data_IF_066332798912
#
_entry.id   IF_066332798912
#
_cell.length_a   1.000
_cell.length_b   1.000
_cell.length_c   1.000
_cell.angle_alpha   90.00
_cell.angle_beta   90.00
_cell.angle_gamma   90.00
#
_symmetry.space_group_name_H-M   'P 1'
#
loop_
_entity.id
_entity.type
_entity.pdbx_description
1 polymer ?
#
# COMPACT_ATOMS: atom_id res chain seq x y z
N UNK A 1 -3.78 9.05 -20.30
CA UNK A 1 -3.51 8.81 -21.44
C UNK A 1 -4.90 9.28 -22.31
N UNK A 2 -4.71 9.93 -23.45
CA UNK A 2 -5.35 10.31 -24.44
C UNK A 2 -6.19 9.30 -25.39
N UNK A 3 -7.54 9.44 -25.87
CA UNK A 3 -8.19 8.41 -26.27
C UNK A 3 -9.17 8.85 -27.10
N UNK A 4 -9.38 8.68 -28.92
CA UNK A 4 -9.95 9.51 -29.81
C UNK A 4 -11.65 9.88 -29.43
N UNK A 5 -12.24 8.77 -28.43
CA UNK A 5 -13.42 8.96 -27.92
C UNK A 5 -13.42 8.38 -26.25
N UNK A 6 -14.30 9.55 -25.56
CA UNK A 6 -14.27 9.06 -24.20
C UNK A 6 -15.93 8.85 -23.93
N UNK A 7 -16.58 7.59 -23.12
CA UNK A 7 -17.98 7.03 -22.86
C UNK A 7 -18.07 7.22 -21.76
N UNK A 8 -18.69 7.88 -20.92
CA UNK A 8 -18.97 7.47 -19.19
C UNK A 8 -20.39 7.21 -19.62
N UNK A 9 -20.31 5.51 -18.93
CA UNK A 9 -21.53 5.05 -18.63
C UNK A 9 -22.64 5.36 -17.87
N UNK A 10 -22.42 6.18 -16.73
CA UNK A 10 -23.48 6.49 -15.72
C UNK A 10 -22.54 8.47 -15.49
N UNK A 11 -23.67 9.21 -15.36
CA UNK A 11 -22.88 9.96 -14.55
C UNK A 11 -22.94 9.98 -12.66
N UNK A 12 -22.18 9.10 -12.45
CA UNK A 12 -22.42 8.35 -10.74
C UNK A 12 -20.82 7.72 -10.57
N UNK A 13 -20.31 8.26 -9.46
CA UNK A 13 -19.27 7.32 -8.46
C UNK A 13 -19.30 6.53 -7.88
N UNK A 14 -19.84 5.27 -7.85
CA UNK A 14 -20.52 4.38 -6.98
C UNK A 14 -21.99 4.81 -6.60
N UNK A 15 -22.04 5.39 -5.46
CA UNK A 15 -23.41 5.61 -4.87
C UNK A 15 -23.58 7.35 -5.49
N UNK A 16 -22.04 8.29 -5.66
CA UNK A 16 -22.24 9.76 -5.56
C UNK A 16 -22.46 10.42 -6.83
N UNK A 17 -23.09 11.39 -7.23
CA UNK A 17 -23.37 12.15 -8.11
C UNK A 17 -22.08 12.60 -8.45
N UNK A 18 -21.60 12.52 -10.19
CA UNK A 18 -20.58 13.00 -10.73
C UNK A 18 -19.85 14.51 -10.77
N UNK A 19 -19.08 14.87 -9.93
CA UNK A 19 -19.05 16.52 -9.76
C UNK A 19 -18.31 17.24 -11.43
N UNK A 20 -18.44 18.46 -11.28
CA UNK A 20 -18.21 19.65 -12.51
C UNK A 20 -16.64 18.52 -13.10
N UNK A 21 -15.63 19.11 -12.05
CA UNK A 21 -14.60 19.40 -12.44
C UNK A 21 -13.63 17.98 -13.03
N UNK A 22 -14.31 16.52 -11.96
CA UNK A 22 -14.58 15.29 -12.48
C UNK A 22 -14.71 15.15 -13.72
N UNK A 23 -16.01 15.53 -14.17
CA UNK A 23 -16.57 15.12 -15.62
C UNK A 23 -15.76 16.44 -16.70
N UNK A 24 -15.07 16.89 -16.96
CA UNK A 24 -14.43 17.82 -17.30
C UNK A 24 -12.78 17.24 -17.44
N UNK A 25 -12.47 16.41 -16.39
CA UNK A 25 -11.23 15.69 -16.52
C UNK A 25 -11.23 14.67 -17.22
N UNK A 26 -12.63 14.02 -17.30
CA UNK A 26 -12.94 13.11 -17.84
C UNK A 26 -12.72 12.89 -19.62
N UNK A 27 -13.66 14.55 -20.00
CA UNK A 27 -14.11 15.11 -20.96
C UNK A 27 -12.81 15.41 -21.73
N UNK A 28 -11.80 15.55 -21.10
CA UNK A 28 -10.66 16.31 -21.40
C UNK A 28 -9.32 15.43 -21.94
N UNK A 29 -9.83 14.02 -22.09
CA UNK A 29 -9.37 13.08 -22.63
C UNK A 29 -9.54 12.48 -23.81
N UNK A 30 -10.86 13.19 -24.31
CA UNK A 30 -11.26 13.04 -25.75
C UNK A 30 -10.55 13.45 -26.73
N UNK A 31 -10.04 13.29 -27.97
CA UNK A 31 -8.75 13.38 -28.71
C UNK A 31 -7.33 13.57 -28.42
N UNK A 32 -6.77 13.08 -29.42
CA UNK A 32 -5.56 12.67 -29.02
C UNK A 32 -4.73 13.79 -30.37
N UNK A 33 -3.95 14.76 -29.30
CA UNK A 33 -2.92 15.79 -29.86
C UNK A 33 -2.36 15.23 -31.51
N UNK A 34 -2.23 15.73 -32.34
CA UNK A 34 -1.58 14.98 -33.60
C UNK A 34 -2.03 14.01 -34.50
N UNK A 35 -2.92 13.43 -34.09
CA UNK A 35 -3.82 12.25 -34.80
C UNK A 35 -5.34 12.44 -35.18
N UNK A 36 -5.78 12.67 -34.05
CA UNK A 36 -7.78 13.15 -34.29
C UNK A 36 -7.85 14.38 -34.39
N UNK A 37 -8.77 14.57 -35.96
CA UNK A 37 -9.29 16.34 -35.88
C UNK A 37 -10.00 16.77 -35.00
N UNK A 38 -10.75 15.81 -34.29
CA UNK A 38 -11.57 15.97 -32.95
C UNK A 38 -11.98 15.01 -31.99
N UNK A 39 -12.01 15.32 -30.71
CA UNK A 39 -12.57 14.39 -29.66
C UNK A 39 -13.92 14.77 -29.18
N UNK A 40 -14.42 12.83 -29.30
CA UNK A 40 -15.92 12.93 -29.12
C UNK A 40 -15.99 12.15 -27.35
N UNK A 41 -16.66 13.31 -26.79
CA UNK A 41 -17.54 12.69 -25.04
C UNK A 41 -18.74 12.28 -25.33
N UNK A 42 -18.90 11.18 -24.96
CA UNK A 42 -21.17 10.69 -25.05
C UNK A 42 -20.84 9.86 -23.72
N UNK A 43 -21.89 11.14 -22.68
CA UNK A 43 -22.51 11.05 -21.45
C UNK A 43 -23.30 9.72 -21.52
N UNK A 44 -23.74 8.49 -21.02
CA UNK A 44 -24.98 7.69 -20.93
C UNK A 44 -25.67 8.20 -19.64
N UNK A 45 -27.39 8.64 -19.87
CA UNK A 45 -27.91 9.21 -18.48
C UNK A 45 -29.60 8.54 -18.69
N UNK A 46 -29.67 8.15 -17.66
CA UNK A 46 -31.32 8.08 -17.80
C UNK A 46 -31.97 9.14 -17.31
N UNK A 47 -33.04 8.84 -18.29
CA UNK A 47 -34.39 10.51 -17.66
C UNK A 47 -34.50 10.40 -16.58
N UNK A 48 -35.28 11.42 -16.48
CA UNK A 48 -35.78 11.87 -14.97
C UNK A 48 -34.98 12.21 -13.99
N UNK A 49 -34.70 12.16 -13.16
CA UNK A 49 -33.82 12.98 -11.83
C UNK A 49 -32.47 13.04 -12.02
N UNK A 50 -31.81 11.80 -13.15
CA UNK A 50 -30.25 11.76 -13.35
C UNK A 50 -29.87 12.88 -14.24
N UNK A 51 -30.98 12.64 -15.44
CA UNK A 51 -30.62 13.85 -15.98
C UNK A 51 -30.64 15.10 -15.89
N UNK A 52 -32.01 15.53 -15.13
CA UNK A 52 -32.03 16.99 -13.79
C UNK A 52 -30.52 17.38 -13.23
N UNK A 53 -30.21 16.07 -12.66
CA UNK A 53 -28.97 16.50 -11.90
C UNK A 53 -27.81 17.04 -12.74
N UNK A 54 -27.77 15.75 -13.52
CA UNK A 54 -26.41 16.20 -14.82
C UNK A 54 -26.52 17.69 -15.50
N UNK A 55 -27.83 17.80 -15.98
CA UNK A 55 -27.52 18.99 -16.47
C UNK A 55 -27.29 20.25 -15.80
N UNK A 56 -27.99 19.89 -14.38
CA UNK A 56 -27.64 21.29 -13.94
C UNK A 56 -26.38 21.20 -13.22
N UNK A 57 -25.85 20.16 -13.01
CA UNK A 57 -24.54 20.07 -12.51
C UNK A 57 -23.46 20.55 -14.18
N UNK A 58 -23.72 20.46 -15.47
CA UNK A 58 -22.92 20.97 -16.44
C UNK A 58 -23.54 22.70 -16.06
N UNK A 59 -24.28 22.89 -16.01
CA UNK A 59 -24.68 24.56 -15.64
C UNK A 59 -24.23 24.99 -14.61
N UNK A 60 -23.81 24.56 -13.65
CA UNK A 60 -22.96 25.26 -12.21
C UNK A 60 -21.43 25.33 -12.68
N UNK A 61 -20.94 26.60 -12.07
CA UNK A 61 -19.47 27.08 -11.91
C UNK A 61 -18.79 26.01 -11.71
N UNK A 62 -17.34 25.82 -12.45
CA UNK A 62 -16.40 24.85 -11.32
C UNK A 62 -16.06 25.26 -10.29
N UNK A 63 -16.11 24.39 -9.20
CA UNK A 63 -15.42 24.58 -7.84
C UNK A 63 -14.72 25.30 -7.83
N UNK A 64 -14.25 26.50 -6.81
CA UNK A 64 -12.99 26.74 -6.95
C UNK A 64 -12.33 25.94 -5.88
N UNK A 65 -10.72 26.28 -6.00
CA UNK A 65 -9.94 25.48 -5.04
C UNK A 65 -9.77 26.01 -3.38
N UNK A 66 -10.04 25.03 -2.63
CA UNK A 66 -10.43 25.51 -1.48
C UNK A 66 -9.11 24.86 -0.78
N UNK A 67 -8.10 25.84 0.06
CA UNK A 67 -7.06 24.98 0.94
C UNK A 67 -7.51 23.58 1.53
N UNK A 68 -6.10 22.85 1.33
CA UNK A 68 -6.47 21.90 2.64
C UNK A 68 -5.90 21.89 3.98
N UNK A 69 -5.47 23.18 4.45
CA UNK A 69 -4.59 23.40 5.28
C UNK A 69 -6.20 24.25 6.04
N UNK A 70 -7.01 24.27 6.06
CA UNK A 70 -8.14 24.86 6.29
C UNK A 70 -8.80 23.26 7.26
N UNK A 71 -8.75 22.30 7.52
CA UNK A 71 -8.83 21.12 8.44
C UNK A 71 -7.68 21.05 9.05
N UNK A 72 -8.24 21.39 10.29
CA UNK A 72 -8.15 21.07 11.78
C UNK A 72 -6.39 20.05 11.87
N UNK A 73 -6.92 18.61 10.65
CA UNK A 73 -6.33 17.39 10.79
C UNK A 73 -5.02 17.92 10.32
N UNK A 74 -4.98 18.21 8.69
CA UNK A 74 -3.67 18.54 8.39
C UNK A 74 -3.49 19.90 8.57
N UNK A 75 -3.90 20.91 9.29
CA UNK A 75 -3.14 21.95 9.88
C UNK A 75 -2.05 21.40 11.05
N UNK A 76 -2.83 20.87 12.25
CA UNK A 76 -2.28 19.89 13.01
C UNK A 76 -0.90 19.42 12.39
N UNK A 77 -0.84 18.40 11.54
CA UNK A 77 0.49 17.68 10.98
C UNK A 77 1.58 18.85 10.26
N UNK A 78 1.02 20.09 9.74
CA UNK A 78 1.93 21.15 9.34
C UNK A 78 2.33 21.59 10.46
N UNK A 79 1.97 22.09 11.23
CA UNK A 79 2.26 22.91 12.78
C UNK A 79 3.76 21.99 13.73
N UNK A 80 3.04 20.57 13.26
CA UNK A 80 4.19 20.06 14.30
C UNK A 80 4.80 19.50 13.47
N UNK A 81 5.10 19.46 11.72
CA UNK A 81 6.18 19.98 10.86
C UNK A 81 7.18 21.00 11.43
N UNK A 82 6.53 22.39 11.40
CA UNK A 82 7.24 23.16 11.23
C UNK A 82 7.68 23.52 12.44
N UNK A 83 7.28 23.33 13.64
CA UNK A 83 7.86 23.30 15.44
C UNK A 83 8.80 22.30 15.43
N UNK A 84 9.15 20.65 14.88
CA UNK A 84 9.70 20.09 14.94
C UNK A 84 11.20 20.32 13.84
N UNK A 85 10.67 20.60 12.84
CA UNK A 85 12.12 20.98 12.14
C UNK A 85 12.60 23.22 12.28
N UNK A 86 12.35 23.16 13.93
CA UNK A 86 12.52 24.43 14.19
C UNK A 86 12.54 25.79 13.14
N UNK A 87 11.75 25.87 12.37
CA UNK A 87 11.21 26.80 11.07
C UNK A 87 10.48 27.84 12.07
N UNK A 88 9.48 27.17 13.24
CA UNK A 88 8.81 28.14 13.86
C UNK A 88 8.62 27.70 15.63
N UNK A 89 8.78 28.94 16.34
CA UNK A 89 8.47 28.12 17.65
C UNK A 89 7.50 29.22 18.90
N UNK A 90 6.60 29.65 18.02
CA UNK A 90 5.60 30.26 18.83
C UNK A 90 4.38 30.48 17.92
N UNK A 91 2.86 30.77 18.24
CA UNK A 91 2.08 30.50 17.84
C UNK A 91 2.18 31.74 16.70
N UNK A 92 2.68 33.46 17.10
CA UNK A 92 3.16 34.21 15.83
C UNK A 92 4.20 33.77 15.09
N UNK A 93 5.19 33.04 15.25
CA UNK A 93 5.93 32.85 14.26
C UNK A 93 5.26 31.84 13.09
N UNK A 94 4.37 30.83 13.20
CA UNK A 94 3.45 29.78 12.78
C UNK A 94 2.59 30.57 12.32
N UNK A 95 2.29 31.68 12.69
CA UNK A 95 0.75 32.55 11.98
C UNK A 95 1.43 33.50 10.79
N UNK A 96 2.83 34.06 11.18
CA UNK A 96 3.75 34.68 9.94
C UNK A 96 4.06 33.39 9.12
N UNK A 97 4.79 32.50 9.24
CA UNK A 97 4.97 31.48 8.04
C UNK A 97 3.69 31.04 7.38
N UNK A 98 2.24 31.12 8.05
CA UNK A 98 0.95 30.77 7.24
C UNK A 98 0.69 32.09 6.42
N UNK A 99 1.36 33.29 6.72
CA UNK A 99 0.61 34.26 5.41
C UNK A 99 1.13 33.98 4.44
N UNK A 100 1.81 33.04 4.09
CA UNK A 100 2.37 32.58 2.44
C UNK A 100 1.56 31.35 1.95
N UNK A 101 0.64 30.78 2.36
CA UNK A 101 0.05 30.21 2.20
C UNK A 101 -1.68 30.36 1.41
N UNK A 102 -2.17 29.18 0.62
CA UNK A 102 -3.32 29.72 0.02
C UNK A 102 -4.50 29.71 1.03
N UNK A 103 -4.08 29.36 2.64
CA UNK A 103 -5.12 29.22 3.40
C UNK A 103 -5.40 30.69 3.88
N UNK A 104 -4.17 31.16 4.26
CA UNK A 104 -4.24 32.77 4.41
C UNK A 104 -5.16 34.01 3.10
N UNK A 105 -4.78 33.26 1.94
CA UNK A 105 -5.55 33.85 0.72
C UNK A 105 -7.08 34.15 0.62
N UNK A 106 -7.46 33.04 0.79
CA UNK A 106 -8.43 32.82 1.53
C UNK A 106 -9.56 33.27 2.42
N UNK A 107 -8.85 33.12 4.18
CA UNK A 107 -10.13 33.11 4.79
C UNK A 107 -9.11 34.65 5.78
N UNK A 108 -7.79 35.07 5.50
CA UNK A 108 -7.18 36.19 6.13
C UNK A 108 -6.52 35.65 7.29
N UNK A 109 -5.59 36.83 7.96
CA UNK A 109 -4.98 36.39 9.20
C UNK A 109 -5.65 36.19 10.39
N UNK A 110 -6.58 36.70 10.50
CA UNK A 110 -7.79 36.31 11.96
C UNK A 110 -8.34 34.53 12.05
N UNK A 111 -8.75 34.52 10.84
CA UNK A 111 -9.00 33.00 10.73
C UNK A 111 -7.83 32.24 11.03
N UNK A 112 -7.06 32.04 10.01
CA UNK A 112 -5.52 31.31 10.29
C UNK A 112 -4.99 31.38 12.14
N UNK A 113 -5.37 32.78 12.49
CA UNK A 113 -4.49 32.74 13.92
C UNK A 113 -5.42 32.10 14.62
N UNK A 114 -6.69 32.14 14.54
CA UNK A 114 -7.55 30.96 15.37
C UNK A 114 -7.35 29.63 15.17
N UNK A 115 -7.32 29.14 13.91
CA UNK A 115 -6.91 27.92 13.44
C UNK A 115 -5.79 27.46 14.05
N UNK A 116 -4.89 28.23 13.80
CA UNK A 116 -3.60 27.52 14.31
C UNK A 116 -3.52 27.51 16.37
N UNK A 117 -3.82 28.72 16.85
CA UNK A 117 -4.76 29.08 18.36
C UNK A 117 -5.07 27.12 18.51
N UNK A 118 -6.01 26.75 17.61
CA UNK A 118 -6.60 25.66 18.11
C UNK A 118 -5.69 24.38 17.91
N UNK A 119 -5.13 24.34 16.67
CA UNK A 119 -3.82 23.44 16.38
C UNK A 119 -2.87 22.86 17.35
N UNK A 120 -2.28 24.40 17.77
CA UNK A 120 -1.64 24.19 18.77
C UNK A 120 -2.20 23.42 20.06
N UNK A 121 -3.26 24.18 20.71
CA UNK A 121 -3.69 23.46 21.58
C UNK A 121 -4.05 21.75 21.49
N UNK A 122 -4.68 21.42 20.34
CA UNK A 122 -5.25 20.54 20.39
C UNK A 122 -3.64 19.19 20.61
N UNK A 123 -2.76 19.56 19.74
CA UNK A 123 -1.24 18.91 20.05
C UNK A 123 -0.54 19.14 21.00
N UNK A 124 -0.84 20.29 21.77
CA UNK A 124 -0.32 20.07 23.11
C UNK A 124 -1.10 19.22 24.48
N UNK A 125 -2.62 19.01 24.04
CA UNK A 125 -3.53 18.14 24.64
C UNK A 125 -2.53 16.68 24.22
N UNK A 126 -2.60 16.48 23.13
CA UNK A 126 -1.92 15.32 22.49
C UNK A 126 -0.75 14.82 22.98
N UNK A 127 0.11 15.78 23.27
CA UNK A 127 1.24 15.64 23.94
C UNK A 127 2.35 15.24 22.67
N UNK A 128 1.75 15.96 21.77
CA UNK A 128 2.85 15.73 20.33
C UNK A 128 3.42 17.23 20.61
N UNK A 129 3.28 18.66 21.33
CA UNK A 129 3.66 19.83 21.32
C UNK A 129 3.89 20.31 22.83
N UNK A 130 5.11 20.87 23.67
CA UNK A 130 5.66 20.87 24.54
C UNK A 130 5.83 22.36 24.84
N UNK A 131 5.39 23.71 25.43
CA UNK A 131 5.43 24.82 25.69
C UNK A 131 6.15 25.01 26.86
N UNK A 132 7.13 25.75 26.50
CA UNK A 132 7.84 26.23 28.21
C UNK A 132 7.49 27.19 28.66
N UNK A 133 8.14 27.96 30.05
CA UNK A 133 7.35 29.18 30.54
C UNK A 133 7.93 30.67 29.84
N UNK A 134 8.84 30.25 28.77
CA UNK A 134 8.47 31.97 27.76
C UNK A 134 7.70 31.38 26.21
N UNK A 135 7.00 30.53 26.56
CA UNK A 135 6.06 30.52 25.50
C UNK A 135 6.96 29.49 24.18
N UNK A 136 8.27 29.32 24.33
CA UNK A 136 8.53 28.98 23.28
C UNK A 136 7.71 27.22 22.80
N UNK A 137 7.38 27.08 21.73
CA UNK A 137 7.08 26.01 21.19
C UNK A 137 7.61 24.56 20.70
N UNK A 138 8.16 23.67 21.60
CA UNK A 138 8.75 22.79 21.13
C UNK A 138 8.27 21.02 20.52
N UNK A 139 8.87 20.46 19.66
CA UNK A 139 8.24 18.98 20.04
C UNK A 139 8.45 18.35 20.99
N UNK A 140 7.69 17.01 21.53
CA UNK A 140 7.86 16.29 21.76
C UNK A 140 8.43 15.08 21.70
N UNK A 141 9.18 14.24 22.23
CA UNK A 141 9.38 13.08 21.90
C UNK A 141 8.35 12.43 20.98
N UNK A 142 7.35 12.64 20.92
CA UNK A 142 6.26 11.66 20.75
C UNK A 142 6.04 12.53 18.82
N UNK A 143 5.74 13.92 19.28
CA UNK A 143 5.95 15.04 18.07
C UNK A 143 7.38 14.38 17.27
N UNK A 144 8.44 14.54 17.43
CA UNK A 144 9.38 14.25 16.45
C UNK A 144 9.30 12.54 16.40
N UNK A 145 8.86 11.92 16.81
CA UNK A 145 8.84 10.53 16.24
C UNK A 145 7.56 10.54 15.44
N UNK A 146 6.65 11.04 15.79
CA UNK A 146 5.47 11.38 14.66
C UNK A 146 5.81 12.08 12.95
N UNK A 147 6.95 13.41 13.36
CA UNK A 147 7.66 13.69 12.25
C UNK A 147 8.12 12.64 11.32
N UNK A 148 9.33 11.92 12.22
CA UNK A 148 10.32 11.25 11.45
C UNK A 148 9.67 10.05 10.73
N UNK A 149 8.68 9.17 11.40
CA UNK A 149 7.49 8.56 10.76
C UNK A 149 6.51 8.58 9.70
N UNK A 150 6.52 10.26 9.82
CA UNK A 150 5.71 10.85 8.49
C UNK A 150 4.45 10.12 8.42
N UNK A 151 3.95 10.38 9.92
CA UNK A 151 2.28 10.16 10.59
C UNK A 151 1.73 11.18 10.36
N UNK A 152 0.24 11.16 9.95
CA UNK A 152 -0.66 12.09 11.00
C UNK A 152 -0.36 11.88 12.56
N UNK A 153 -0.99 13.05 13.54
CA UNK A 153 -1.05 13.41 14.91
C UNK A 153 -1.77 12.20 15.58
N UNK A 154 -2.85 12.20 14.43
CA UNK A 154 -4.29 11.25 15.02
C UNK A 154 -3.61 9.61 14.72
N UNK A 155 -2.75 9.28 13.80
CA UNK A 155 -2.05 7.82 13.78
C UNK A 155 -1.18 7.66 14.64
N UNK A 156 -0.26 8.64 15.06
CA UNK A 156 0.92 8.39 15.61
C UNK A 156 0.39 8.52 17.11
N UNK A 157 -0.68 9.04 17.66
CA UNK A 157 -1.31 8.80 18.52
C UNK A 157 -1.97 6.95 18.75
N UNK A 158 -3.15 6.68 18.12
CA UNK A 158 -3.58 5.60 17.71
C UNK A 158 -2.43 4.48 17.82
N UNK A 159 -1.01 4.46 17.03
CA UNK A 159 0.14 3.70 16.76
C UNK A 159 1.00 3.31 17.85
N UNK A 160 0.84 4.42 18.84
CA UNK A 160 1.49 4.49 20.01
C UNK A 160 1.14 4.07 21.03
N UNK A 161 -0.06 3.66 21.63
CA UNK A 161 -1.38 3.42 22.20
C UNK A 161 -0.95 1.89 21.74
N UNK A 162 -1.65 1.33 20.73
CA UNK A 162 -1.42 -0.03 20.13
C UNK A 162 -0.15 -0.88 20.71
N UNK A 163 1.44 -0.01 20.15
CA UNK A 163 2.45 -0.50 20.47
C UNK A 163 2.80 -0.73 21.76
N UNK A 164 2.27 0.48 22.79
CA UNK A 164 2.61 0.19 24.08
C UNK A 164 1.73 -0.58 24.70
N UNK A 165 0.57 -0.98 24.34
CA UNK A 165 -0.13 -1.91 25.18
C UNK A 165 0.32 -3.44 24.78
N UNK A 166 0.92 -3.61 22.95
CA UNK A 166 1.49 -4.56 22.28
C UNK A 166 2.66 -5.31 23.26
N UNK A 167 3.64 -4.06 23.58
CA UNK A 167 4.89 -4.69 24.23
C UNK A 167 4.59 -4.77 26.18
N UNK A 168 3.45 -3.75 26.35
CA UNK A 168 3.11 -4.54 27.99
C UNK A 168 2.42 -5.68 27.99
N UNK A 169 1.50 -6.15 27.35
CA UNK A 169 1.13 -7.63 26.67
C UNK A 169 2.13 -8.95 26.72
N UNK A 170 3.50 -8.18 26.62
CA UNK A 170 4.18 -9.29 25.32
C UNK A 170 4.18 -9.20 24.57
N UNK A 171 5.29 -9.44 24.05
CA UNK A 171 5.45 -10.42 22.59
C UNK A 171 5.82 -11.55 22.06
N UNK A 172 4.81 -12.05 21.14
CA UNK A 172 5.28 -13.94 20.67
C UNK A 172 6.44 -13.86 19.98
N UNK A 173 7.25 -14.17 19.89
CA UNK A 173 8.80 -14.36 18.91
C UNK A 173 8.85 -16.03 18.75
N UNK A 174 8.10 -16.98 18.77
CA UNK A 174 8.27 -17.85 18.03
C UNK A 174 7.78 -18.12 17.22
N UNK A 175 6.65 -17.34 16.03
CA UNK A 175 6.86 -16.88 14.76
C UNK A 175 6.58 -15.45 14.61
N UNK A 176 6.88 -14.90 13.42
CA UNK A 176 6.61 -13.63 12.73
C UNK A 176 5.36 -12.63 12.68
N UNK A 177 4.52 -13.61 12.85
CA UNK A 177 3.00 -13.51 12.77
C UNK A 177 2.89 -11.98 13.64
N UNK A 178 2.98 -12.01 15.19
CA UNK A 178 2.84 -11.13 15.63
C UNK A 178 3.10 -9.74 15.26
N UNK A 179 4.43 -9.83 14.62
CA UNK A 179 4.83 -8.32 14.40
C UNK A 179 4.06 -8.12 12.54
N UNK A 180 3.82 -9.19 12.07
CA UNK A 180 2.61 -9.02 10.76
C UNK A 180 1.46 -8.18 11.16
N UNK A 181 0.76 -9.05 12.27
CA UNK A 181 -0.13 -8.20 12.90
C UNK A 181 0.06 -6.75 13.25
N UNK A 182 1.00 -6.47 13.78
CA UNK A 182 1.49 -5.17 14.42
C UNK A 182 1.59 -4.01 13.50
N UNK A 183 1.93 -4.47 11.66
CA UNK A 183 2.23 -3.93 11.20
C UNK A 183 1.42 -3.87 9.89
N UNK A 184 -0.03 -4.69 10.01
CA UNK A 184 -0.95 -4.52 9.25
C UNK A 184 -2.01 -3.26 9.46
N UNK A 185 -1.82 -2.76 8.07
CA UNK A 185 -2.32 -1.63 7.31
C UNK A 185 -3.98 -1.28 8.21
N UNK A 186 -4.25 0.03 8.94
CA UNK A 186 -5.73 -0.06 9.67
C UNK A 186 -6.73 0.97 8.34
N UNK A 187 -6.12 0.98 7.26
CA UNK A 187 -7.63 1.38 6.33
C UNK A 187 -7.47 0.24 5.37
N UNK A 188 -6.65 -0.76 5.54
CA UNK A 188 -7.01 -2.12 4.68
C UNK A 188 -8.57 -2.67 4.81
N UNK A 189 -9.51 -3.06 4.30
CA UNK A 189 -10.46 -4.33 4.07
C UNK A 189 -10.66 -4.57 3.14
N UNK A 190 -10.91 -6.02 3.39
CA UNK A 190 -11.79 -6.81 2.01
C UNK A 190 -12.82 -7.90 2.47
N UNK A 191 -13.75 -8.51 1.80
CA UNK A 191 -14.33 -9.41 1.89
C UNK A 191 -13.83 -10.67 2.86
N UNK A 192 -14.27 -10.83 4.15
CA UNK A 192 -13.96 -12.18 4.62
C UNK A 192 -14.85 -13.41 3.95
N UNK A 193 -13.80 -13.86 4.01
CA UNK A 193 -14.22 -15.74 3.89
C UNK A 193 -14.07 -15.98 5.55
N UNK A 194 -15.24 -16.32 6.21
CA UNK A 194 -15.45 -16.93 7.80
C UNK A 194 -14.41 -18.59 7.73
N UNK A 195 -15.32 -19.06 6.86
CA UNK A 195 -14.70 -20.59 7.34
C UNK A 195 -12.82 -20.62 7.09
N UNK A 196 -12.56 -20.35 5.92
CA UNK A 196 -11.12 -19.71 5.60
C UNK A 196 -10.61 -19.08 7.31
N UNK A 197 -11.22 -17.77 7.86
CA UNK A 197 -10.50 -17.17 8.84
C UNK A 197 -10.53 -18.43 9.90
N UNK A 198 -11.17 -18.71 10.17
CA UNK A 198 -11.73 -19.83 11.49
C UNK A 198 -10.87 -21.12 10.84
N UNK A 199 -9.97 -21.55 10.11
CA UNK A 199 -9.23 -22.63 9.76
C UNK A 199 -8.29 -21.66 9.81
N UNK A 200 -7.37 -20.37 9.60
CA UNK A 200 -6.07 -20.49 10.16
C UNK A 200 -6.09 -19.59 11.55
N UNK A 201 -6.99 -19.16 12.04
CA UNK A 201 -7.03 -19.17 13.20
C UNK A 201 -7.06 -20.02 14.29
N UNK A 202 -7.92 -21.41 14.34
CA UNK A 202 -7.26 -22.77 14.34
C UNK A 202 -5.86 -23.21 14.54
N UNK A 203 -4.84 -22.65 13.20
CA UNK A 203 -3.35 -23.39 13.10
C UNK A 203 -3.06 -21.91 13.50
N UNK A 204 -2.76 -21.06 14.19
CA UNK A 204 -2.34 -20.79 15.23
C UNK A 204 -1.45 -21.41 16.27
N UNK A 205 -0.99 -21.14 16.77
CA UNK A 205 -0.47 -21.70 18.05
C UNK A 205 -0.88 -21.28 19.51
N UNK A 206 -1.24 -22.28 20.48
CA UNK A 206 -1.71 -21.51 21.78
C UNK A 206 -1.24 -19.89 22.25
N UNK A 207 0.12 -19.97 22.17
CA UNK A 207 1.08 -18.63 22.34
C UNK A 207 0.38 -17.36 21.52
N UNK A 208 -0.19 -17.70 19.93
CA UNK A 208 -0.76 -16.73 19.43
C UNK A 208 -2.03 -16.46 19.86
N UNK A 209 -2.95 -17.35 20.62
CA UNK A 209 -4.42 -17.50 20.54
C UNK A 209 -4.38 -16.69 21.87
N UNK A 210 -3.70 -17.18 23.13
CA UNK A 210 -3.73 -16.07 24.27
C UNK A 210 -3.41 -15.04 23.89
N UNK A 211 -2.16 -14.79 22.90
CA UNK A 211 -2.10 -13.52 22.85
C UNK A 211 -3.53 -12.56 22.05
N UNK A 212 -4.08 -13.05 20.94
CA UNK A 212 -5.29 -12.80 20.21
C UNK A 212 -6.19 -12.34 21.51
N UNK A 213 -6.70 -13.36 22.49
CA UNK A 213 -7.50 -13.11 23.26
C UNK A 213 -7.50 -12.21 24.13
N UNK A 214 -5.99 -11.90 24.51
CA UNK A 214 -5.80 -10.20 25.81
C UNK A 214 -5.77 -8.76 24.54
N UNK A 215 -6.10 -9.05 23.06
CA UNK A 215 -6.44 -8.11 22.25
C UNK A 215 -8.10 -7.89 22.09
N UNK A 216 -9.04 -8.82 23.15
CA UNK A 216 -10.39 -8.99 22.40
C UNK A 216 -10.62 -9.50 21.00
N UNK A 217 -10.01 -10.59 20.71
CA UNK A 217 -10.30 -10.89 19.44
C UNK A 217 -9.79 -12.80 19.90
N UNK A 218 -10.63 -13.21 20.54
CA UNK A 218 -10.67 -15.01 21.30
C UNK A 218 -11.48 -15.30 20.38
N UNK A 219 -11.19 -16.91 20.09
CA UNK A 219 -12.06 -17.39 19.17
C UNK A 219 -13.34 -17.68 18.97
N UNK A 220 -13.89 -17.54 20.57
CA UNK A 220 -15.30 -17.39 20.98
C UNK A 220 -16.18 -16.16 20.12
N UNK A 221 -15.20 -14.78 19.66
CA UNK A 221 -15.73 -13.49 19.34
C UNK A 221 -15.60 -14.06 17.58
N UNK A 222 -14.78 -14.63 16.89
CA UNK A 222 -15.05 -15.22 15.77
C UNK A 222 -15.73 -16.03 15.57
N UNK A 223 -16.36 -16.82 15.89
CA UNK A 223 -16.99 -17.40 16.12
C UNK A 223 -18.47 -17.29 16.36
N UNK A 224 -18.68 -15.86 17.05
CA UNK A 224 -20.20 -15.08 17.27
C UNK A 224 -20.06 -14.03 15.61
N UNK A 225 -19.31 -13.55 15.62
CA UNK A 225 -19.11 -12.92 13.77
C UNK A 225 -19.66 -13.85 13.27
N UNK A 226 -18.90 -15.25 12.73
CA UNK A 226 -19.52 -16.03 11.75
C UNK A 226 -21.34 -16.14 11.83
N UNK A 227 -21.55 -16.53 13.15
CA UNK A 227 -22.92 -16.87 13.27
C UNK A 227 -23.62 -15.87 13.08
N UNK A 228 -23.40 -14.67 13.88
CA UNK A 228 -23.96 -13.16 13.17
C UNK A 228 -23.95 -12.42 11.93
N UNK A 229 -22.79 -13.20 10.78
CA UNK A 229 -22.92 -12.66 9.58
C UNK A 229 -22.07 -11.14 9.54
N UNK A 230 -21.22 -10.88 10.75
CA UNK A 230 -20.89 -9.32 10.72
C UNK A 230 -20.20 -9.32 9.79
N UNK A 231 -20.37 -7.80 8.92
CA UNK A 231 -19.78 -7.25 7.75
C UNK A 231 -18.31 -6.58 8.89
N UNK A 232 -17.40 -7.15 8.41
CA UNK A 232 -16.30 -6.10 9.44
C UNK A 232 -15.61 -5.00 8.09
N UNK A 233 -15.26 -3.84 9.35
CA UNK A 233 -14.74 -2.49 8.22
C UNK A 233 -13.19 -2.37 8.41
N UNK A 234 -12.52 -1.63 7.93
CA UNK A 234 -11.25 -1.09 8.19
C UNK A 234 -11.10 -0.65 9.48
N UNK A 235 -10.01 -0.69 9.79
CA UNK A 235 -9.99 -0.19 11.28
C UNK A 235 -10.20 -1.40 12.38
N UNK A 236 -10.95 -2.56 11.97
CA UNK A 236 -11.30 -3.13 12.85
C UNK A 236 -10.76 -4.53 13.80
N UNK A 237 -10.65 -4.68 14.55
CA UNK A 237 -9.53 -5.54 15.62
C UNK A 237 -9.05 -6.85 14.56
N UNK A 238 -10.59 -7.54 14.18
CA UNK A 238 -10.85 -8.80 13.43
C UNK A 238 -10.14 -8.64 12.30
N UNK A 239 -10.75 -7.47 11.37
CA UNK A 239 -10.30 -7.17 10.00
C UNK A 239 -8.57 -7.08 10.42
N UNK A 240 -7.66 -6.38 10.82
CA UNK A 240 -6.50 -6.06 11.38
C UNK A 240 -5.60 -7.69 10.92
N UNK A 241 -6.67 -8.48 11.64
CA UNK A 241 -5.95 -9.94 12.23
C UNK A 241 -6.28 -10.96 10.64
N UNK A 242 -7.45 -10.93 10.06
CA UNK A 242 -7.87 -11.22 8.77
C UNK A 242 -6.40 -10.98 8.03
N UNK A 243 -6.11 -9.73 7.63
CA UNK A 243 -5.13 -9.04 6.80
C UNK A 243 -3.42 -9.60 7.52
N UNK A 244 -3.47 -9.99 8.49
CA UNK A 244 -2.50 -9.86 9.28
C UNK A 244 -1.53 -11.86 8.92
N UNK A 245 -2.87 -12.46 8.85
CA UNK A 245 -2.88 -13.90 8.80
C UNK A 245 -2.71 -14.38 7.12
N UNK A 246 -3.31 -12.78 6.35
CA UNK A 246 -3.44 -12.83 4.84
C UNK A 246 -1.30 -12.19 4.72
N UNK A 247 -0.92 -11.67 5.03
CA UNK A 247 0.72 -11.36 5.09
C UNK A 247 1.40 -12.77 5.61
N UNK A 248 1.02 -13.16 6.25
CA UNK A 248 1.72 -14.32 6.65
C UNK A 248 1.50 -15.63 5.79
N UNK A 249 0.64 -15.51 5.19
CA UNK A 249 1.25 -17.00 3.59
C UNK A 249 2.10 -16.08 2.57
N UNK A 250 2.03 -14.56 2.47
CA UNK A 250 3.04 -13.82 1.06
C UNK A 250 4.19 -14.26 2.47
N UNK A 251 4.43 -14.05 3.99
CA UNK A 251 5.66 -14.12 4.18
C UNK A 251 6.11 -15.55 4.42
N UNK A 252 5.58 -16.94 4.15
CA UNK A 252 5.65 -18.19 3.69
C UNK A 252 6.33 -18.35 2.50
N UNK A 253 6.13 -17.37 1.75
CA UNK A 253 6.77 -17.07 0.08
C UNK A 253 5.29 -18.18 -0.98
N UNK A 254 4.49 -17.86 -0.54
CA UNK A 254 3.13 -18.53 -1.11
C UNK A 254 3.34 -17.64 -2.21
N UNK A 255 2.66 -17.98 -3.79
CA UNK A 255 2.18 -17.57 -4.66
C UNK A 255 1.25 -16.33 -4.67
N UNK A 256 1.53 -14.92 -5.52
CA UNK A 256 0.43 -13.77 -4.85
C UNK A 256 -1.10 -14.38 -5.62
N UNK A 257 -0.52 -14.63 -6.42
CA UNK A 257 -2.17 -15.12 -7.21
C UNK A 257 -2.98 -16.28 -6.51
N UNK A 258 -2.34 -17.40 -5.83
CA UNK A 258 -2.47 -18.61 -4.96
C UNK A 258 -3.51 -17.60 -3.77
N UNK A 259 -2.94 -16.97 -3.28
CA UNK A 259 -2.97 -15.93 -1.80
C UNK A 259 -4.55 -15.43 -2.07
N UNK A 260 -4.24 -14.47 -3.59
CA UNK A 260 -5.28 -13.77 -3.81
C UNK A 260 -6.58 -14.86 -3.83
N UNK A 261 -6.38 -15.63 -4.85
CA UNK A 261 -7.98 -16.61 -5.02
C UNK A 261 -8.54 -17.21 -3.77
N UNK A 262 -7.24 -17.35 -2.47
CA UNK A 262 -7.90 -18.49 -1.51
C UNK A 262 -8.52 -17.94 -0.21
N UNK A 263 -8.52 -16.40 -0.49
CA UNK A 263 -8.48 -15.04 0.21
C UNK A 263 -9.92 -14.14 -0.82
N UNK A 264 -10.10 -14.51 -0.74
CA UNK A 264 -11.30 -14.22 -2.06
C UNK A 264 -10.70 -12.37 -2.46
N UNK A 265 -9.38 -12.31 -2.80
CA UNK A 265 -9.54 -10.13 -3.21
C UNK A 265 -9.03 -10.76 -4.70
N UNK A 266 -8.96 -9.14 -4.74
CA UNK A 266 -8.34 -8.98 -6.57
C UNK A 266 -6.60 -8.69 -5.96
N UNK A 267 -5.83 -9.55 -7.36
CA UNK A 267 -4.02 -9.40 -7.36
C UNK A 267 -3.55 -7.92 -6.70
N UNK A 268 -3.69 -6.95 -7.36
CA UNK A 268 -4.08 -5.50 -7.53
C UNK A 268 -4.19 -4.92 -6.04
N UNK A 269 -5.27 -4.86 -5.43
CA UNK A 269 -5.65 -4.76 -3.99
C UNK A 269 -4.40 -5.94 -3.04
N UNK A 270 -4.48 -6.80 -3.41
CA UNK A 270 -3.07 -7.41 -2.51
C UNK A 270 -1.44 -7.15 -2.13
N UNK A 271 -1.22 -7.02 -3.80
CA UNK A 271 -0.24 -5.88 -3.99
C UNK A 271 -0.11 -4.70 -3.30
N UNK A 272 -1.27 -3.70 -3.44
CA UNK A 272 -1.46 -2.65 -2.75
C UNK A 272 -1.41 -2.46 -1.61
N UNK A 273 -1.87 -3.76 -0.70
CA UNK A 273 -2.05 -4.36 0.64
C UNK A 273 -0.93 -4.53 1.48
N UNK A 274 -0.13 -5.48 0.49
CA UNK A 274 1.60 -5.65 0.89
C UNK A 274 2.26 -4.37 0.69
N UNK A 275 2.02 -3.23 0.06
CA UNK A 275 3.05 -2.42 -0.14
C UNK A 275 2.96 -1.12 1.19
N UNK A 276 1.70 -1.35 1.60
CA UNK A 276 1.20 -0.56 2.27
C UNK A 276 2.03 -0.73 3.62
N UNK A 277 1.31 -1.95 3.62
CA UNK A 277 2.21 -3.01 5.30
C UNK A 277 3.75 -2.56 5.38
N UNK A 278 4.36 -2.69 4.18
CA UNK A 278 5.65 -2.17 4.33
C UNK A 278 5.86 -1.11 4.64
N UNK A 279 5.08 0.21 3.91
CA UNK A 279 5.65 1.35 4.15
C UNK A 279 4.98 1.28 5.78
N UNK A 280 4.04 0.95 6.29
CA UNK A 280 3.74 1.35 7.34
C UNK A 280 5.19 0.60 8.84
N UNK A 281 5.23 -0.50 8.20
CA UNK A 281 6.54 -1.30 9.05
C UNK A 281 7.43 -0.46 9.11
N UNK A 282 7.76 0.08 7.84
CA UNK A 282 9.11 1.19 7.91
C UNK A 282 9.04 2.52 8.40
N UNK A 283 7.56 2.96 8.73
CA UNK A 283 7.29 4.58 9.29
C UNK A 283 7.71 3.64 10.70
N UNK A 284 6.81 2.54 11.46
CA UNK A 284 6.91 1.98 12.67
C UNK A 284 8.08 2.18 13.29
N UNK A 285 9.40 1.40 12.41
CA UNK A 285 10.83 1.47 12.71
C UNK A 285 11.26 2.72 13.06
N UNK A 286 11.28 3.78 12.29
CA UNK A 286 11.21 5.06 12.15
C UNK A 286 10.95 5.77 13.50
N UNK A 287 9.69 5.44 13.76
CA UNK A 287 9.14 6.08 15.08
C UNK A 287 9.76 5.61 16.30
N UNK A 288 9.92 3.79 16.41
CA UNK A 288 10.59 3.36 17.08
C UNK A 288 11.87 3.94 17.40
N UNK A 289 12.62 4.53 16.64
CA UNK A 289 14.21 4.94 17.15
C UNK A 289 13.72 6.50 17.86
N UNK A 290 12.78 7.09 17.93
CA UNK A 290 12.74 8.19 18.67
C UNK A 290 11.50 8.22 20.37
N UNK A 291 10.97 6.22 20.06
CA UNK A 291 10.78 6.21 21.53
C UNK A 291 11.65 4.92 22.24
N UNK A 292 12.26 5.43 22.96
CA UNK A 292 13.23 4.39 23.54
C UNK A 292 12.43 3.05 24.14
N UNK A 293 11.65 3.18 24.51
CA UNK A 293 10.40 1.89 25.13
C UNK A 293 10.20 0.99 24.35
N UNK A 294 10.19 1.37 22.63
CA UNK A 294 9.97 0.40 21.75
C UNK A 294 11.07 0.06 20.81
N UNK A 295 12.04 -0.04 21.53
CA UNK A 295 13.37 -0.59 21.38
C UNK A 295 13.61 -1.97 20.85
N UNK A 296 12.51 -3.22 20.83
CA UNK A 296 12.82 -4.12 20.59
C UNK A 296 12.16 -3.95 18.86
N UNK A 297 11.11 -3.42 18.37
CA UNK A 297 10.59 -2.97 17.37
C UNK A 297 11.75 -1.96 16.24
N UNK A 298 12.64 -1.13 16.76
CA UNK A 298 13.50 -0.70 16.40
C UNK A 298 14.87 -1.87 15.48
N UNK A 299 15.17 -2.54 16.37
CA UNK A 299 15.80 -3.90 16.46
C UNK A 299 14.83 -5.10 15.01
N UNK A 300 13.80 -4.99 15.34
CA UNK A 300 13.15 -6.24 14.24
C UNK A 300 12.52 -5.47 12.83
N UNK A 301 12.30 -4.33 13.09
CA UNK A 301 11.62 -4.51 11.92
C UNK A 301 12.21 -4.13 10.56
N UNK A 302 13.46 -3.69 10.73
CA UNK A 302 14.25 -3.16 9.95
C UNK A 302 14.08 -4.51 9.02
N UNK A 303 14.29 -6.20 9.11
CA UNK A 303 14.77 -7.01 8.93
C UNK A 303 12.94 -7.70 8.00
N UNK A 304 12.13 -7.24 8.98
CA UNK A 304 10.83 -7.35 8.35
C UNK A 304 10.45 -6.62 6.72
N UNK A 305 11.00 -5.25 7.36
CA UNK A 305 10.96 -4.21 6.10
C UNK A 305 11.98 -5.13 4.34
N UNK A 306 12.61 -5.30 4.93
CA UNK A 306 13.39 -5.55 3.87
C UNK A 306 13.31 -7.13 3.44
N UNK A 307 12.76 -8.13 3.87
CA UNK A 307 12.09 -9.35 3.81
C UNK A 307 11.08 -9.04 2.63
N UNK A 308 9.93 -8.13 3.48
CA UNK A 308 8.28 -7.95 2.83
C UNK A 308 8.41 -7.23 1.56
N UNK A 309 9.52 -6.22 1.75
CA UNK A 309 10.19 -5.79 0.15
C UNK A 309 10.16 -6.30 -1.14
N UNK A 310 11.37 -7.80 -0.78
CA UNK A 310 11.17 -9.11 -1.57
C UNK A 310 10.36 -9.41 -1.93
N UNK A 311 9.09 -9.46 -0.81
CA UNK A 311 7.91 -10.27 -1.29
C UNK A 311 7.11 -9.73 -1.86
N UNK A 312 6.93 -8.39 -2.23
CA UNK A 312 6.60 -7.58 -3.03
C UNK A 312 7.27 -7.65 -4.58
N UNK A 313 8.19 -8.30 -4.68
CA UNK A 313 9.12 -8.57 -5.78
C UNK A 313 9.33 -9.89 -6.66
N UNK A 314 8.37 -10.75 -5.04
CA UNK A 314 8.57 -12.26 -5.31
C UNK A 314 8.45 -12.76 -6.94
N UNK A 315 7.54 -12.47 -7.60
CA UNK A 315 7.35 -12.55 -8.92
C UNK A 315 7.89 -12.23 -10.36
N UNK A 316 9.03 -11.44 -9.67
CA UNK A 316 10.03 -10.67 -10.22
C UNK A 316 11.13 -11.29 -10.22
N UNK A 317 11.94 -11.83 -9.07
CA UNK A 317 12.93 -12.61 -8.66
C UNK A 317 13.38 -13.26 -10.12
N UNK A 318 12.63 -14.53 -10.24
CA UNK A 318 13.49 -15.33 -11.12
C UNK A 318 13.91 -14.02 -12.52
N UNK A 319 13.09 -13.28 -12.52
CA UNK A 319 13.54 -12.40 -13.82
C UNK A 319 14.83 -11.14 -13.83
N UNK A 320 15.16 -11.35 -12.31
CA UNK A 320 16.34 -10.40 -12.18
C UNK A 320 17.06 -11.48 -11.86
N UNK A 321 17.19 -12.64 -12.19
CA UNK A 321 18.55 -13.54 -12.02
C UNK A 321 18.66 -13.29 -13.37
N UNK A 322 18.05 -12.59 -14.76
CA UNK A 322 18.90 -12.59 -15.79
C UNK A 322 19.98 -11.30 -16.06
N UNK A 323 21.03 -11.88 -16.57
CA UNK A 323 22.21 -10.89 -16.48
C UNK A 323 21.52 -9.21 -17.19
N UNK A 324 21.72 -8.13 -16.48
CA UNK A 324 21.22 -6.76 -17.38
C UNK A 324 19.75 -6.68 -16.55
N UNK A 325 19.06 -7.41 -16.31
CA UNK A 325 17.87 -6.84 -15.39
C UNK A 325 17.32 -6.51 -13.85
N UNK A 326 17.37 -5.63 -13.68
CA UNK A 326 16.97 -4.93 -12.67
C UNK A 326 15.85 -4.91 -12.13
N UNK A 327 15.01 -4.69 -11.14
CA UNK A 327 13.69 -4.36 -10.87
C UNK A 327 12.40 -3.39 -11.59
N UNK A 328 13.24 -2.29 -12.00
CA UNK A 328 13.04 -1.91 -13.00
C UNK A 328 12.52 -2.56 -14.66
N UNK A 329 13.18 -3.00 -15.01
CA UNK A 329 13.50 -3.99 -16.18
C UNK A 329 12.67 -5.28 -16.32
N UNK A 330 12.87 -5.80 -14.46
CA UNK A 330 11.70 -7.52 -14.36
C UNK A 330 10.72 -6.71 -14.32
N UNK A 331 9.92 -5.48 -14.18
CA UNK A 331 8.89 -5.33 -14.16
C UNK A 331 8.10 -5.08 -15.79
N UNK A 332 9.09 -4.55 -16.18
CA UNK A 332 8.62 -4.20 -17.84
C UNK A 332 8.60 -5.68 -18.68
N UNK A 333 9.28 -6.61 -18.46
CA UNK A 333 9.16 -7.91 -18.45
C UNK A 333 8.17 -8.54 -18.65
N UNK A 334 7.69 -8.63 -16.84
CA UNK A 334 6.40 -8.88 -16.46
C UNK A 334 5.24 -8.55 -17.21
N UNK A 335 5.48 -7.85 -17.40
CA UNK A 335 4.12 -6.44 -17.88
C UNK A 335 3.60 -7.11 -18.98
N UNK A 336 4.69 -7.20 -19.97
CA UNK A 336 4.73 -7.25 -21.24
C UNK A 336 4.33 -9.38 -21.98
N UNK A 337 4.52 -9.41 -20.56
CA UNK A 337 4.01 -10.97 -20.69
C UNK A 337 5.26 -11.94 -20.70
N UNK A 338 6.50 -11.47 -20.36
CA UNK A 338 7.54 -12.62 -19.91
C UNK A 338 7.66 -12.55 -18.33
N UNK A 339 6.59 -13.68 -17.93
CA UNK A 339 6.78 -13.61 -16.55
C UNK A 339 7.57 -14.69 -15.99
N UNK A 340 8.70 -15.95 -16.45
CA UNK A 340 9.46 -16.51 -16.19
C UNK A 340 10.83 -16.20 -16.98
N UNK A 341 11.66 -16.92 -16.57
CA UNK A 341 13.12 -17.27 -17.56
C UNK A 341 12.70 -18.02 -18.62
N UNK A 342 12.02 -19.04 -18.63
CA UNK A 342 11.44 -19.67 -20.01
C UNK A 342 11.07 -18.86 -20.75
N UNK A 343 10.09 -18.12 -20.65
CA UNK A 343 9.16 -16.91 -21.45
C UNK A 343 10.61 -16.29 -22.03
N UNK A 344 11.23 -15.68 -21.50
CA UNK A 344 12.44 -14.81 -21.92
C UNK A 344 13.48 -15.16 -22.89
N UNK A 345 13.79 -16.63 -22.70
CA UNK A 345 14.66 -17.49 -23.48
C UNK A 345 14.38 -17.79 -24.46
N UNK A 346 12.87 -18.19 -24.44
CA UNK A 346 12.01 -18.71 -25.68
C UNK A 346 11.95 -17.82 -26.71
N UNK A 347 11.91 -16.35 -26.29
CA UNK A 347 11.29 -15.21 -27.29
C UNK A 347 12.74 -14.62 -27.65
N UNK A 348 12.30 -13.94 -29.21
CA UNK A 348 13.46 -13.35 -30.29
C UNK A 348 14.07 -12.19 -29.50
N UNK A 349 15.27 -11.91 -29.44
CA UNK A 349 15.69 -10.51 -28.85
C UNK A 349 14.84 -8.88 -29.86
N UNK A 350 14.16 -9.08 -31.15
CA UNK A 350 13.75 -8.39 -31.84
C UNK A 350 12.27 -7.96 -31.05
N UNK A 351 11.80 -9.47 -30.46
CA UNK A 351 10.42 -9.17 -29.89
C UNK A 351 10.40 -8.49 -28.69
N UNK A 352 11.62 -8.63 -27.58
CA UNK A 352 11.86 -7.58 -26.59
C UNK A 352 12.21 -6.32 -26.71
N UNK A 353 12.66 -6.06 -27.93
CA UNK A 353 12.96 -4.70 -28.30
C UNK A 353 11.68 -4.02 -28.87
N UNK A 354 10.42 -4.57 -29.22
CA UNK A 354 9.18 -4.30 -29.29
C UNK A 354 8.24 -3.75 -28.38
N UNK A 355 8.51 -5.03 -27.50
CA UNK A 355 7.62 -5.18 -26.11
C UNK A 355 8.36 -3.89 -24.99
N UNK A 356 9.34 -3.85 -25.06
CA UNK A 356 9.93 -3.06 -24.10
C UNK A 356 10.61 -1.67 -24.06
N UNK A 357 10.22 -0.78 -23.77
CA UNK A 357 10.33 0.51 -23.91
C UNK A 357 11.76 0.79 -23.55
N UNK A 358 13.04 1.90 -24.31
CA UNK A 358 14.20 1.84 -24.18
C UNK A 358 15.01 0.64 -23.75
N UNK A 359 14.98 0.20 -24.55
CA UNK A 359 15.63 -1.57 -24.20
C UNK A 359 16.97 -1.52 -25.73
N UNK A 360 18.39 -1.07 -24.98
CA UNK A 360 19.77 -1.60 -26.70
C UNK A 360 19.38 -2.73 -26.85
N UNK A 361 19.86 -3.00 -28.08
CA UNK A 361 19.80 -3.83 -28.89
C UNK A 361 20.93 -5.10 -28.34
N UNK A 362 22.12 -4.53 -27.64
CA UNK A 362 22.93 -5.39 -26.66
C UNK A 362 22.12 -6.00 -25.36
N UNK A 363 21.69 -4.77 -24.69
CA UNK A 363 21.01 -5.62 -23.42
C UNK A 363 19.93 -6.83 -23.82
N UNK A 364 19.05 -6.74 -25.36
CA UNK A 364 18.19 -7.29 -25.63
C UNK A 364 18.66 -8.74 -25.67
N UNK A 365 19.99 -8.87 -26.23
CA UNK A 365 20.79 -9.79 -26.52
C UNK A 365 21.25 -10.63 -25.41
N UNK A 366 22.26 -9.71 -24.34
CA UNK A 366 22.51 -10.20 -23.37
C UNK A 366 21.14 -10.80 -22.59
N UNK A 367 20.34 -10.29 -22.33
CA UNK A 367 19.33 -11.07 -21.50
C UNK A 367 18.54 -12.59 -22.40
N UNK A 368 18.59 -12.57 -23.39
CA UNK A 368 18.11 -14.02 -23.75
C UNK A 368 19.16 -14.75 -24.00
N UNK A 369 20.02 -14.43 -24.05
CA UNK A 369 21.32 -15.36 -23.46
C UNK A 369 21.82 -15.87 -22.23
N UNK A 370 21.73 -15.05 -21.52
CA UNK A 370 21.78 -15.13 -19.74
C UNK A 370 20.21 -16.36 -19.15
N UNK A 371 19.13 -15.88 -19.59
CA UNK A 371 17.91 -16.69 -19.37
C UNK A 371 18.39 -18.19 -19.98
N UNK A 372 19.01 -18.15 -21.01
CA UNK A 372 18.93 -19.09 -21.90
C UNK A 372 20.19 -20.22 -21.28
N UNK A 373 21.24 -19.46 -20.49
CA UNK A 373 21.98 -20.01 -19.91
C UNK A 373 21.29 -20.59 -18.54
N UNK A 374 20.94 -19.76 -17.65
CA UNK A 374 20.10 -19.78 -16.62
C UNK A 374 19.01 -21.14 -16.60
N UNK A 375 18.43 -21.47 -17.62
CA UNK A 375 17.58 -22.85 -18.50
C UNK A 375 18.82 -24.14 -18.23
N UNK A 376 19.48 -23.56 -18.81
CA UNK A 376 20.73 -24.84 -19.18
C UNK A 376 20.91 -25.46 -17.89
N UNK A 377 21.24 -24.94 -17.30
CA UNK A 377 22.58 -24.78 -15.63
C UNK A 377 21.03 -25.62 -14.79
N UNK A 378 19.95 -25.36 -14.53
CA UNK A 378 18.92 -25.39 -14.12
C UNK A 378 18.64 -27.01 -14.58
N UNK A 379 18.27 -27.37 -16.00
CA UNK A 379 18.08 -28.53 -16.40
C UNK A 379 19.38 -29.52 -16.44
N UNK A 380 20.46 -29.05 -16.54
CA UNK A 380 21.36 -29.77 -16.34
C UNK A 380 21.53 -30.39 -14.49
N UNK A 381 21.52 -29.67 -13.48
CA UNK A 381 21.46 -29.58 -12.10
C UNK A 381 20.19 -30.89 -11.92
N UNK A 382 19.14 -30.58 -13.09
CA UNK A 382 17.71 -31.64 -12.63
C UNK A 382 18.23 -33.70 -13.36
N UNK A 383 19.13 -32.83 -14.19
CA UNK A 383 19.71 -34.52 -14.96
C UNK A 383 20.24 -35.12 -13.89
N UNK A 384 21.53 -34.55 -12.98
CA UNK A 384 22.14 -34.71 -11.82
C UNK A 384 21.54 -35.32 -10.78
N UNK A 385 20.31 -34.72 -10.56
CA UNK A 385 19.75 -34.78 -8.94
C UNK A 385 19.06 -36.61 -9.77
N UNK A 386 18.47 -36.47 -11.03
CA UNK A 386 17.66 -37.82 -11.48
C UNK A 386 18.52 -38.74 -11.97
N UNK A 387 19.69 -38.31 -12.04
CA UNK A 387 20.59 -39.49 -12.27
C UNK A 387 21.41 -40.35 -10.66
N UNK A 388 21.35 -39.32 -9.60
CA UNK A 388 21.34 -39.49 -8.67
C UNK A 388 20.41 -40.69 -7.89
N UNK A 389 19.01 -40.09 -8.21
CA UNK A 389 17.74 -41.21 -7.96
C UNK A 389 17.72 -42.17 -8.36
N UNK A 390 18.52 -42.49 -9.61
CA UNK A 390 18.43 -44.10 -10.45
C UNK A 390 17.41 -43.68 -11.67
N UNK A 391 17.22 -42.86 -11.84
CA UNK A 391 16.17 -42.62 -12.86
C UNK A 391 16.91 -42.23 -14.15
N UNK A 392 17.05 -42.75 -15.06
CA UNK A 392 17.66 -42.54 -16.87
C UNK A 392 16.83 -41.59 -17.16
N UNK A 393 17.54 -40.64 -17.82
CA UNK A 393 16.61 -39.68 -18.95
C UNK A 393 15.95 -40.38 -20.09
N UNK A 394 16.48 -40.91 -20.36
CA UNK A 394 15.82 -42.05 -21.66
C UNK A 394 14.46 -42.65 -21.42
N UNK A 395 14.14 -43.34 -19.79
CA UNK A 395 12.49 -43.33 -19.61
C UNK A 395 11.80 -42.60 -19.44
N UNK A 396 12.28 -41.05 -19.21
CA UNK A 396 11.85 -40.21 -18.99
C UNK A 396 10.93 -39.45 -20.72
N UNK A 397 12.06 -38.96 -21.16
CA UNK A 397 11.63 -39.22 -22.96
C UNK A 397 10.62 -39.94 -23.05
N UNK A 398 10.56 -41.38 -23.31
CA UNK A 398 10.05 -41.97 -23.77
C UNK A 398 8.30 -42.00 -23.40
N UNK A 399 8.56 -41.71 -22.12
CA UNK A 399 7.57 -41.53 -20.95
C UNK A 399 6.75 -39.96 -21.41
N UNK A 400 7.37 -39.15 -21.87
CA UNK A 400 6.97 -37.90 -22.45
C UNK A 400 6.47 -37.75 -23.90
N UNK A 401 6.71 -38.46 -24.82
CA UNK A 401 6.67 -39.15 -26.43
C UNK A 401 5.39 -39.79 -26.47
N UNK A 402 5.13 -40.60 -25.02
CA UNK A 402 4.03 -41.09 -25.58
C UNK A 402 3.03 -40.48 -24.46
N UNK A 403 2.55 -39.41 -24.02
CA UNK A 403 1.83 -38.15 -23.72
C UNK A 403 1.40 -37.05 -25.02
N UNK A 404 2.25 -36.87 -25.62
CA UNK A 404 1.90 -36.16 -27.28
C UNK A 404 1.32 -36.76 -28.04
#
# INVERSE_FOLDING_TARGET
MPARRVIIKSPTVGVSPLGKAQYLQMIGRAGRAGFDKKGDSITIIRPGLEERQFRAMLSSPVLSCSSGLASLEYLSSFVVDLVTLKVANSVDSLCEALTHSLLYAQVGYAAVRSAVVEAVEKLKAEALIVEDSEGTLTSSQLGAATFVANLSPLEAQRLATDLSASLNNGLVFSSHFHLLFTIAPYDAACAVDWDLFHTLYLALSDSEKKLLSSYGIPERVILQHIVKKKRLEAGDAAMRLYIGLLLQEIWKQQPHAAVAERFGVDRGWLQNTLQNATSQAAAIAKFSEKIPSLWPLRLLLPELVQRLSDCVVAELIPLMAIDGVKRGRARQLYAAGYKTVAKVAKANYKDLLKDIANLSRFNAIKMVNSAKAILRDQLDEKMEELDAFGIEFSEIEERVRSYQ
#
